data_IF_029748974484
#
_entry.id   IF_029748974484
#
_cell.length_a   1.000
_cell.length_b   1.000
_cell.length_c   1.000
_cell.angle_alpha   90.00
_cell.angle_beta   90.00
_cell.angle_gamma   90.00
#
_symmetry.space_group_name_H-M   'P 1'
#
loop_
_entity.id
_entity.type
_entity.pdbx_description
1 polymer ?
#
# COMPACT_ATOMS: atom_id res chain seq x y z
N UNK A 1 10.95 -2.82 9.90
CA UNK A 1 10.72 -4.71 9.17
C UNK A 1 10.58 -4.54 7.91
N UNK A 2 9.33 -4.45 7.71
CA UNK A 2 8.55 -4.34 5.80
C UNK A 2 9.96 -3.16 5.08
N UNK A 3 10.42 -2.33 5.37
CA UNK A 3 11.86 -1.61 4.48
C UNK A 3 13.00 -3.01 4.04
N UNK A 4 13.20 -3.54 5.16
CA UNK A 4 14.15 -4.44 4.82
C UNK A 4 14.03 -5.74 3.80
N UNK A 5 12.95 -6.12 3.98
CA UNK A 5 12.36 -7.54 3.30
C UNK A 5 12.41 -6.81 2.04
N UNK A 6 11.89 -5.41 1.75
CA UNK A 6 11.86 -4.95 0.17
C UNK A 6 13.12 -5.16 -0.48
N UNK A 7 14.22 -4.38 0.67
CA UNK A 7 15.64 -4.64 -0.06
C UNK A 7 16.12 -5.77 -0.18
N UNK A 8 15.69 -6.97 0.39
CA UNK A 8 16.08 -8.06 0.50
C UNK A 8 15.71 -8.55 -0.77
N UNK A 9 14.40 -8.37 -1.03
CA UNK A 9 13.97 -8.90 -2.35
C UNK A 9 14.26 -8.28 -3.65
N UNK A 10 14.47 -6.93 -3.32
CA UNK A 10 14.68 -5.86 -4.69
C UNK A 10 15.97 -5.99 -4.96
N UNK A 11 17.03 -5.80 -4.38
CA UNK A 11 18.36 -6.12 -4.29
C UNK A 11 18.83 -7.42 -5.72
N UNK A 12 18.73 -8.45 -4.62
CA UNK A 12 18.90 -9.65 -5.50
C UNK A 12 17.86 -9.92 -7.39
N UNK A 13 17.08 -9.39 -7.09
CA UNK A 13 16.16 -9.05 -8.54
C UNK A 13 17.16 -8.40 -9.55
N UNK A 14 17.23 -6.95 -8.96
CA UNK A 14 18.36 -6.18 -9.50
C UNK A 14 19.63 -6.79 -10.25
N UNK A 15 20.69 -7.84 -8.77
CA UNK A 15 22.04 -8.32 -9.72
C UNK A 15 21.14 -9.59 -10.69
N UNK A 16 20.37 -10.25 -10.41
CA UNK A 16 19.76 -11.30 -11.59
C UNK A 16 19.72 -10.35 -12.66
N UNK A 17 19.14 -9.12 -12.87
CA UNK A 17 18.43 -8.67 -14.30
C UNK A 17 20.23 -7.74 -15.36
N UNK A 18 20.85 -7.82 -14.01
CA UNK A 18 22.41 -7.49 -14.59
C UNK A 18 22.78 -8.31 -15.10
N UNK A 19 22.71 -9.27 -14.76
CA UNK A 19 23.66 -11.33 -15.32
C UNK A 19 23.49 -11.31 -16.30
N UNK A 20 21.54 -11.38 -16.48
CA UNK A 20 21.64 -11.67 -17.57
C UNK A 20 21.34 -10.10 -19.12
N UNK A 21 21.64 -8.74 -18.35
CA UNK A 21 21.81 -8.00 -19.30
C UNK A 21 23.65 -8.14 -19.90
N UNK A 22 24.23 -8.64 -18.95
CA UNK A 22 25.82 -8.31 -19.50
C UNK A 22 26.21 -9.73 -20.31
N UNK A 23 25.49 -11.18 -19.84
CA UNK A 23 25.54 -12.30 -20.76
C UNK A 23 24.87 -12.44 -22.09
N UNK A 24 23.55 -11.59 -21.99
CA UNK A 24 22.86 -11.80 -23.35
C UNK A 24 22.96 -10.04 -24.28
N UNK A 25 24.11 -9.61 -23.97
CA UNK A 25 24.55 -8.70 -24.91
C UNK A 25 24.81 -8.50 -26.49
N UNK A 26 24.44 -10.21 -26.94
CA UNK A 26 24.47 -10.39 -28.55
C UNK A 26 22.98 -10.15 -28.95
N UNK A 27 23.05 -9.64 -30.16
CA UNK A 27 22.14 -9.19 -30.83
C UNK A 27 20.98 -9.87 -31.22
N UNK A 28 19.90 -9.87 -31.02
CA UNK A 28 18.92 -11.35 -31.46
C UNK A 28 18.11 -10.38 -33.23
N UNK A 29 17.80 -10.97 -33.50
CA UNK A 29 16.78 -11.28 -34.86
C UNK A 29 15.46 -11.12 -33.76
N UNK A 30 14.58 -9.66 -33.68
CA UNK A 30 12.97 -10.17 -33.04
C UNK A 30 12.42 -9.18 -34.18
N UNK A 31 11.22 -10.28 -34.23
CA UNK A 31 9.95 -9.97 -35.02
C UNK A 31 8.72 -9.22 -34.20
N UNK A 32 8.23 -8.47 -34.77
CA UNK A 32 6.79 -8.06 -33.44
C UNK A 32 5.58 -8.57 -34.78
N UNK A 33 5.68 -9.35 -35.72
CA UNK A 33 4.66 -9.34 -37.03
C UNK A 33 4.32 -11.19 -36.29
N UNK A 34 3.35 -11.13 -36.38
CA UNK A 34 2.82 -13.02 -35.64
C UNK A 34 2.11 -13.71 -36.90
N UNK A 35 2.12 -12.94 -38.35
CA UNK A 35 1.32 -13.47 -39.37
C UNK A 35 2.25 -14.20 -40.59
N UNK A 36 3.93 -12.86 -40.81
CA UNK A 36 4.49 -13.46 -41.68
C UNK A 36 5.79 -13.38 -40.92
N UNK A 37 6.40 -15.06 -40.62
CA UNK A 37 7.71 -15.05 -40.08
C UNK A 37 8.83 -15.11 -41.09
N UNK A 38 8.30 -14.98 -42.71
CA UNK A 38 10.00 -14.78 -43.96
C UNK A 38 10.33 -13.85 -44.41
N UNK A 39 8.82 -12.50 -44.15
CA UNK A 39 8.94 -11.30 -44.38
C UNK A 39 8.57 -10.52 -43.32
N UNK A 40 8.76 -10.29 -42.52
CA UNK A 40 7.95 -9.73 -40.87
C UNK A 40 7.90 -8.20 -41.90
N UNK A 41 7.30 -7.48 -41.54
CA UNK A 41 6.67 -6.06 -41.57
C UNK A 41 7.42 -5.22 -40.58
N UNK A 42 7.49 -5.66 -39.50
CA UNK A 42 7.72 -5.01 -38.44
C UNK A 42 9.22 -6.35 -37.66
N UNK A 43 10.48 -5.74 -37.40
CA UNK A 43 11.72 -6.80 -36.86
C UNK A 43 12.71 -5.23 -36.67
N UNK A 44 13.20 -5.94 -35.47
CA UNK A 44 14.83 -5.08 -35.28
C UNK A 44 15.28 -6.35 -34.17
N UNK A 45 16.73 -5.46 -34.54
CA UNK A 45 18.33 -6.40 -34.20
C UNK A 45 18.51 -5.71 -32.95
N UNK A 46 18.22 -6.01 -31.44
CA UNK A 46 18.44 -5.55 -30.71
C UNK A 46 18.39 -7.03 -29.60
N UNK A 47 20.00 -6.64 -28.93
CA UNK A 47 19.83 -7.35 -27.43
C UNK A 47 18.66 -7.80 -26.45
N UNK A 48 18.47 -8.86 -26.29
CA UNK A 48 17.45 -9.68 -25.73
C UNK A 48 16.66 -8.86 -24.29
N UNK A 49 17.93 -8.68 -23.60
CA UNK A 49 17.68 -7.87 -22.25
C UNK A 49 17.26 -6.87 -22.39
N UNK A 50 17.43 -6.11 -23.31
CA UNK A 50 16.80 -5.03 -24.00
C UNK A 50 15.30 -4.66 -23.46
N UNK A 51 14.73 -5.85 -24.70
CA UNK A 51 13.11 -6.44 -24.54
C UNK A 51 12.84 -6.23 -23.20
N UNK A 52 13.04 -7.74 -22.65
CA UNK A 52 13.13 -8.50 -20.95
C UNK A 52 13.15 -6.77 -19.91
N UNK A 53 13.75 -5.92 -20.01
CA UNK A 53 14.12 -5.08 -19.25
C UNK A 53 12.45 -4.11 -19.46
N UNK A 54 12.35 -3.91 -20.33
CA UNK A 54 11.33 -2.47 -21.23
C UNK A 54 10.06 -3.37 -21.21
N UNK A 55 9.97 -4.97 -20.90
CA UNK A 55 8.69 -5.76 -20.61
C UNK A 55 8.23 -5.76 -19.10
N UNK A 56 8.99 -6.05 -18.05
CA UNK A 56 9.33 -5.63 -16.49
C UNK A 56 9.10 -3.98 -16.09
N UNK A 57 9.26 -3.01 -17.46
CA UNK A 57 9.29 -1.68 -16.88
C UNK A 57 7.98 -1.48 -17.06
N UNK A 58 7.83 -1.78 -18.02
CA UNK A 58 5.82 -1.79 -18.64
C UNK A 58 5.29 -1.97 -17.23
N UNK A 59 5.64 -3.50 -17.32
CA UNK A 59 4.68 -4.48 -15.80
C UNK A 59 4.79 -3.97 -14.66
N UNK A 60 6.25 -3.18 -14.49
CA UNK A 60 6.10 -2.17 -13.22
C UNK A 60 5.24 -1.02 -13.32
N UNK A 61 5.28 -0.47 -14.09
CA UNK A 61 4.37 1.16 -14.17
C UNK A 61 3.11 0.79 -14.16
N UNK A 62 2.17 -0.36 -15.01
CA UNK A 62 1.23 -0.88 -14.38
C UNK A 62 0.97 -1.17 -12.98
N UNK A 63 1.29 -2.14 -12.69
CA UNK A 63 1.35 -2.44 -11.02
C UNK A 63 1.27 -1.56 -10.54
N UNK A 64 2.51 -0.46 -10.53
CA UNK A 64 2.79 0.48 -9.40
C UNK A 64 1.22 1.76 -9.46
N UNK A 65 1.10 2.16 -11.06
CA UNK A 65 -0.37 2.65 -11.36
C UNK A 65 -1.37 2.58 -11.08
N UNK A 66 -1.93 0.44 -11.07
CA UNK A 66 -2.98 0.18 -10.51
C UNK A 66 -2.93 0.23 -9.24
N UNK A 67 -1.85 -0.01 -8.08
CA UNK A 67 -2.00 0.13 -6.73
C UNK A 67 -2.13 1.49 -6.30
N UNK A 68 -1.32 2.44 -7.03
CA UNK A 68 -1.75 4.29 -6.58
C UNK A 68 -3.37 4.86 -6.73
N UNK A 69 -3.57 4.37 -7.99
CA UNK A 69 -5.26 4.70 -7.76
C UNK A 69 -6.21 3.83 -6.47
N UNK A 70 -5.55 2.40 -6.46
CA UNK A 70 -6.51 1.84 -5.55
C UNK A 70 -6.33 2.42 -4.02
N UNK A 71 -4.91 3.26 -3.82
CA UNK A 71 -4.45 3.60 -2.54
C UNK A 71 -5.25 4.71 -2.75
N UNK A 72 -5.78 6.11 -3.86
CA UNK A 72 -5.94 6.94 -3.50
C UNK A 72 -7.30 7.09 -3.03
N UNK A 73 -8.37 6.45 -3.29
CA UNK A 73 -9.80 6.27 -2.52
C UNK A 73 -9.62 6.22 -1.31
N UNK A 74 -8.79 5.94 -0.15
CA UNK A 74 -8.62 6.16 1.12
C UNK A 74 -7.76 7.37 1.40
N UNK A 75 -7.27 8.37 0.80
CA UNK A 75 -6.92 9.31 1.61
C UNK A 75 -7.95 10.13 1.98
N UNK A 76 -9.25 9.93 2.14
CA UNK A 76 -10.47 10.74 2.04
C UNK A 76 -10.93 10.16 3.41
N UNK A 77 -10.68 8.77 3.39
CA UNK A 77 -11.10 7.86 4.35
C UNK A 77 -10.70 8.29 5.41
N UNK A 78 -9.43 8.64 6.01
CA UNK A 78 -8.40 8.69 6.84
C UNK A 78 -9.00 9.32 7.81
N UNK A 79 -9.04 11.05 6.67
CA UNK A 79 -9.29 12.01 7.66
C UNK A 79 -10.56 12.06 8.54
N UNK A 80 -11.82 11.52 7.87
CA UNK A 80 -13.13 11.27 8.21
C UNK A 80 -13.29 10.49 9.39
N UNK A 81 -12.23 9.21 9.60
CA UNK A 81 -11.97 8.45 11.02
C UNK A 81 -11.65 8.98 11.75
N UNK A 82 -10.52 10.07 11.60
CA UNK A 82 -9.59 10.74 12.95
C UNK A 82 -11.01 11.66 13.27
N UNK A 83 -11.96 12.41 12.68
CA UNK A 83 -12.61 13.49 12.94
C UNK A 83 -13.95 12.61 13.91
N UNK A 84 -14.40 11.00 13.54
CA UNK A 84 -15.25 10.57 14.25
C UNK A 84 -14.73 9.81 15.21
N UNK A 85 -13.50 9.36 15.43
CA UNK A 85 -13.07 9.29 16.64
C UNK A 85 -12.93 9.98 17.22
N UNK A 86 -12.50 11.51 17.65
CA UNK A 86 -12.62 12.69 18.25
C UNK A 86 -13.81 13.07 18.83
N UNK A 87 -14.81 13.14 18.27
CA UNK A 87 -16.72 12.97 18.21
C UNK A 87 -16.76 12.32 19.06
N UNK A 88 -16.41 10.91 19.16
CA UNK A 88 -17.09 9.69 19.98
C UNK A 88 -16.04 9.90 21.29
N UNK A 89 -14.85 10.01 21.55
CA UNK A 89 -14.42 10.23 22.66
C UNK A 89 -14.61 11.78 23.32
N UNK A 90 -15.45 13.05 22.65
CA UNK A 90 -15.77 13.92 23.28
C UNK A 90 -16.82 13.73 24.12
N UNK A 91 -17.73 12.61 23.05
CA UNK A 91 -19.50 12.10 23.77
C UNK A 91 -19.28 11.42 25.15
N UNK A 92 -18.28 10.19 24.65
CA UNK A 92 -17.73 9.74 25.83
C UNK A 92 -17.33 10.18 27.11
N UNK A 93 -16.40 11.16 27.25
CA UNK A 93 -15.95 11.96 28.17
C UNK A 93 -17.35 12.89 28.54
N UNK A 94 -18.29 13.47 27.83
CA UNK A 94 -19.44 14.47 28.42
C UNK A 94 -20.42 13.50 29.05
N UNK A 95 -20.70 12.23 28.81
CA UNK A 95 -21.57 11.35 29.34
C UNK A 95 -20.81 10.41 30.74
N UNK A 96 -19.61 10.12 30.58
CA UNK A 96 -19.60 10.41 31.86
C UNK A 96 -18.92 11.46 33.28
N UNK A 97 -18.84 12.62 32.54
CA UNK A 97 -18.87 13.78 33.35
C UNK A 97 -20.84 14.06 33.60
N UNK A 98 -21.07 13.56 33.31
CA UNK A 98 -22.78 13.60 33.73
C UNK A 98 -23.16 12.56 34.61
N UNK A 99 -22.60 11.19 34.30
CA UNK A 99 -22.76 9.90 34.86
C UNK A 99 -22.43 10.34 36.59
N UNK A 100 -20.92 11.18 36.86
CA UNK A 100 -20.17 11.73 37.86
C UNK A 100 -21.25 12.68 38.72
N UNK A 101 -21.70 13.62 38.41
CA UNK A 101 -22.78 14.09 38.48
C UNK A 101 -23.57 14.07 39.00
N UNK A 102 -24.35 13.06 38.41
CA UNK A 102 -25.62 11.85 39.26
C UNK A 102 -25.15 11.23 40.31
N UNK A 103 -24.04 10.30 40.16
CA UNK A 103 -23.66 9.68 41.61
C UNK A 103 -23.09 10.50 42.53
N UNK A 104 -22.85 11.88 42.45
CA UNK A 104 -22.08 12.80 43.82
C UNK A 104 -23.51 13.60 44.18
N UNK A 105 -25.04 13.69 43.21
CA UNK A 105 -25.92 14.20 43.24
C UNK A 105 -27.08 13.15 44.33
N UNK A 106 -26.89 11.99 43.92
CA UNK A 106 -27.56 11.02 44.90
C UNK A 106 -26.96 10.34 45.92
N UNK A 107 -25.60 10.42 46.75
CA UNK A 107 -25.41 10.32 47.95
C UNK A 107 -25.62 11.03 48.42
N UNK A 108 -26.70 10.40 49.20
CA UNK A 108 -27.53 10.56 50.82
C UNK A 108 -26.53 9.85 51.60
N UNK A 109 -25.66 10.29 52.85
CA UNK A 109 -24.98 9.80 53.47
C UNK A 109 -25.80 9.15 54.45
N UNK A 110 -24.89 7.54 54.78
CA UNK A 110 -26.05 6.87 55.47
C UNK A 110 -26.48 7.79 56.82
N UNK A 111 -27.87 7.96 56.84
CA UNK A 111 -28.06 8.13 58.12
C UNK A 111 -27.59 6.93 59.44
N UNK A 112 -26.65 7.77 60.00
CA UNK A 112 -25.87 6.94 61.57
C UNK A 112 -27.32 6.99 62.19
N UNK A 113 -27.52 5.82 61.99
CA UNK A 113 -28.85 5.22 63.69
C UNK A 113 -28.33 4.95 64.37
N UNK A 114 -28.44 6.53 65.37
CA UNK A 114 -27.78 6.28 66.89
C UNK A 114 -28.65 5.28 67.62
N UNK A 115 -28.32 4.06 67.77
CA UNK A 115 -28.83 3.02 68.70
C UNK A 115 -28.41 3.65 69.90
N UNK A 116 -30.23 3.44 70.26
CA UNK A 116 -30.65 3.82 71.93
C UNK A 116 -30.64 2.55 72.72
#
# INVERSE_FOLDING_TARGET
MKRIIRWLITFPILIIAGFLLIANRHSIFISLDPFNAQDPALSFQLPLYIVILLAIFIGLMLGGTLTWVGQHKYRRASRVERNNANKWHHEADDLRKRAQVTTKQTYTPPVKQIAN
#
